data_IF_231758965969
#
_entry.id   IF_231758965969
#
_cell.length_a   1.000
_cell.length_b   1.000
_cell.length_c   1.000
_cell.angle_alpha   90.00
_cell.angle_beta   90.00
_cell.angle_gamma   90.00
#
_symmetry.space_group_name_H-M   'P 1'
#
loop_
_entity.id
_entity.type
_entity.pdbx_description
1 polymer ?
#
# COMPACT_ATOMS: atom_id res chain seq x y z
N UNK A 1 -1.73 6.09 24.26
CA UNK A 1 -0.69 5.88 23.37
C UNK A 1 0.56 5.02 23.66
N UNK A 2 0.17 3.64 24.11
CA UNK A 2 1.26 2.69 24.78
C UNK A 2 2.84 3.17 24.35
N UNK A 3 2.78 3.34 23.56
CA UNK A 3 4.67 3.94 22.56
C UNK A 3 4.57 5.37 23.59
N UNK A 4 4.27 6.55 23.56
CA UNK A 4 4.64 7.71 23.97
C UNK A 4 4.02 8.10 25.17
N UNK A 5 3.19 7.28 25.57
CA UNK A 5 2.27 7.42 26.95
C UNK A 5 0.97 8.60 26.88
N UNK A 6 0.89 9.23 26.03
CA UNK A 6 -0.43 10.24 25.38
C UNK A 6 -1.64 9.82 25.72
N UNK A 7 -2.42 10.69 26.52
CA UNK A 7 -3.31 10.44 26.16
C UNK A 7 -4.36 10.71 24.36
N UNK A 8 -4.96 9.79 23.64
CA UNK A 8 -5.40 10.01 22.27
C UNK A 8 -6.68 9.22 22.04
N UNK A 9 -7.74 10.20 21.20
CA UNK A 9 -8.96 9.60 21.05
C UNK A 9 -8.99 7.96 19.81
N UNK A 10 -9.90 7.20 20.60
CA UNK A 10 -9.60 6.21 20.09
C UNK A 10 -9.87 6.31 18.52
N UNK A 11 -10.81 7.31 17.84
CA UNK A 11 -10.72 7.59 16.42
C UNK A 11 -9.34 7.69 15.81
N UNK A 12 -8.43 8.88 16.42
CA UNK A 12 -7.19 9.40 16.04
C UNK A 12 -5.88 7.97 16.03
N UNK A 13 -6.35 7.02 17.21
CA UNK A 13 -5.14 6.32 17.55
C UNK A 13 -4.17 5.52 16.34
N UNK A 14 -4.79 5.17 15.22
CA UNK A 14 -4.04 5.03 13.96
C UNK A 14 -3.71 5.90 13.30
N UNK A 15 -3.78 7.15 13.26
CA UNK A 15 -3.08 8.26 13.14
C UNK A 15 -1.87 8.61 13.69
N UNK A 16 -2.45 8.86 15.23
CA UNK A 16 -0.91 8.83 15.68
C UNK A 16 0.07 7.12 15.74
N UNK A 17 -0.89 6.64 15.38
CA UNK A 17 0.58 5.31 15.56
C UNK A 17 1.42 4.78 14.35
N UNK A 18 0.63 5.93 13.29
CA UNK A 18 0.95 5.82 12.04
C UNK A 18 2.40 6.38 12.08
N UNK A 19 2.63 7.73 13.10
CA UNK A 19 3.26 8.59 13.09
C UNK A 19 4.83 8.18 13.67
N UNK A 20 4.50 6.81 14.98
CA UNK A 20 4.99 6.59 15.54
C UNK A 20 5.78 5.50 14.78
N UNK A 21 5.31 4.53 13.38
CA UNK A 21 5.72 3.26 12.93
C UNK A 21 6.85 3.96 11.42
N UNK A 22 5.82 5.26 11.25
CA UNK A 22 6.93 5.83 10.15
C UNK A 22 8.09 5.96 10.74
N UNK A 23 8.46 7.19 11.64
CA UNK A 23 9.23 7.62 12.07
C UNK A 23 10.24 6.23 12.25
N UNK A 24 9.74 4.91 13.11
CA UNK A 24 10.02 4.13 13.71
C UNK A 24 11.51 3.61 12.43
N UNK A 25 10.26 3.43 11.47
CA UNK A 25 10.88 2.31 10.06
C UNK A 25 11.38 3.74 9.10
N UNK A 26 11.73 4.96 9.43
CA UNK A 26 12.54 5.96 9.10
C UNK A 26 13.99 6.04 9.85
N UNK A 27 13.78 5.37 10.66
CA UNK A 27 15.15 5.63 11.83
C UNK A 27 14.94 7.32 12.33
N UNK A 28 14.02 7.75 12.37
CA UNK A 28 13.65 9.14 12.98
C UNK A 28 13.61 9.41 14.55
N UNK A 29 14.05 9.73 15.25
CA UNK A 29 14.29 9.61 16.75
C UNK A 29 13.35 10.48 17.19
N UNK A 30 12.52 10.11 18.57
CA UNK A 30 11.07 10.75 18.96
C UNK A 30 11.44 11.13 20.22
N UNK A 31 11.13 12.23 20.83
CA UNK A 31 10.98 12.24 22.16
C UNK A 31 9.74 11.39 23.18
N UNK A 32 10.09 11.30 23.88
CA UNK A 32 9.27 10.86 25.06
C UNK A 32 8.80 9.66 24.72
N UNK A 33 9.61 8.29 23.67
CA UNK A 33 9.24 7.63 23.40
C UNK A 33 9.36 6.59 24.83
N UNK A 34 7.96 5.78 25.63
CA UNK A 34 8.03 4.54 26.85
C UNK A 34 8.38 3.33 26.30
N UNK A 35 8.09 3.13 25.03
CA UNK A 35 8.55 1.33 24.51
C UNK A 35 8.72 1.78 23.05
N UNK A 36 9.24 0.73 22.85
CA UNK A 36 9.67 1.05 20.91
C UNK A 36 8.98 0.38 19.98
N UNK A 37 8.85 1.21 18.61
CA UNK A 37 7.59 0.35 18.08
C UNK A 37 8.87 -1.26 17.42
N UNK A 38 8.17 -2.29 16.86
CA UNK A 38 8.36 -2.92 16.06
C UNK A 38 9.05 -2.62 15.08
N UNK A 39 10.33 -2.72 14.52
CA UNK A 39 10.46 -2.75 13.15
C UNK A 39 10.33 -4.07 12.19
N UNK A 40 9.71 -5.10 12.31
CA UNK A 40 9.30 -6.19 11.89
C UNK A 40 7.91 -6.24 11.85
N UNK A 41 6.99 -5.95 11.16
CA UNK A 41 5.32 -6.20 10.72
C UNK A 41 5.14 -5.75 12.22
N UNK A 42 4.68 -4.44 12.99
CA UNK A 42 4.36 -3.53 13.76
C UNK A 42 3.04 -3.66 13.04
N UNK A 43 2.09 -3.97 14.41
CA UNK A 43 0.81 -3.69 14.39
C UNK A 43 0.20 -2.35 14.51
N UNK A 44 -0.52 -2.06 13.37
CA UNK A 44 -0.72 -0.30 13.00
C UNK A 44 -1.57 0.35 13.95
N UNK A 45 -1.99 -0.30 15.24
CA UNK A 45 -2.74 0.31 16.24
C UNK A 45 -2.00 0.15 17.62
N UNK A 46 -1.12 -1.05 18.31
CA UNK A 46 -0.51 -0.82 19.21
C UNK A 46 1.25 -0.62 18.89
N UNK A 47 1.76 -0.70 17.55
CA UNK A 47 2.91 -0.68 17.39
C UNK A 47 3.95 -2.05 17.91
N UNK A 48 3.51 -3.11 18.34
CA UNK A 48 4.01 -4.24 18.97
C UNK A 48 4.33 -5.25 17.76
N UNK A 49 5.45 -6.00 17.25
CA UNK A 49 5.41 -6.90 16.45
C UNK A 49 4.02 -8.34 16.07
N UNK A 50 3.59 -8.10 15.15
CA UNK A 50 2.52 -9.19 14.60
C UNK A 50 3.39 -10.92 14.84
N UNK A 51 4.52 -10.74 14.60
CA UNK A 51 5.20 -12.12 14.10
C UNK A 51 5.19 -13.35 15.12
N UNK A 52 5.19 -12.99 16.41
CA UNK A 52 4.38 -13.32 17.46
C UNK A 52 2.86 -14.10 17.49
N UNK A 53 2.06 -14.23 16.50
CA UNK A 53 0.76 -13.89 16.23
C UNK A 53 -0.29 -13.26 16.96
N UNK A 54 0.51 -11.80 17.45
CA UNK A 54 -0.02 -10.80 18.26
C UNK A 54 -0.66 -9.94 17.56
N UNK A 55 -1.84 -9.60 17.90
CA UNK A 55 -2.48 -8.83 16.98
C UNK A 55 -2.97 -9.05 15.84
N UNK A 56 -3.20 -9.95 15.13
CA UNK A 56 -3.61 -10.55 13.70
C UNK A 56 -4.52 -9.59 13.21
N UNK A 57 -4.88 -9.08 11.88
CA UNK A 57 -5.39 -8.25 10.90
C UNK A 57 -6.30 -9.21 10.53
N UNK A 58 -7.54 -8.70 10.18
CA UNK A 58 -8.40 -9.09 9.07
C UNK A 58 -9.28 -8.12 8.26
N UNK A 59 -9.64 -8.35 7.16
CA UNK A 59 -10.73 -7.47 6.67
C UNK A 59 -12.11 -8.03 6.66
N UNK A 60 -13.21 -7.30 7.21
CA UNK A 60 -14.65 -7.76 7.27
C UNK A 60 -15.68 -6.93 7.11
N UNK A 61 -16.15 -6.91 6.31
CA UNK A 61 -17.17 -6.02 5.36
C UNK A 61 -16.56 -5.05 5.16
N UNK A 62 -15.16 -4.63 4.57
CA UNK A 62 -14.71 -3.40 4.14
C UNK A 62 -14.18 -2.64 5.33
N UNK A 63 -14.51 -3.16 6.85
CA UNK A 63 -14.11 -2.57 8.01
C UNK A 63 -12.29 -3.51 8.38
N UNK A 64 -11.90 -2.89 9.11
CA UNK A 64 -10.85 -3.34 9.84
C UNK A 64 -11.46 -4.47 11.16
N UNK A 65 -10.93 -5.47 10.97
CA UNK A 65 -10.88 -6.42 12.52
C UNK A 65 -9.66 -6.54 12.67
N UNK A 66 -9.28 -6.61 14.07
CA UNK A 66 -8.25 -7.28 14.85
C UNK A 66 -8.46 -7.76 16.01
N UNK A 67 -7.30 -8.29 16.61
CA UNK A 67 -7.69 -8.82 17.99
C UNK A 67 -6.60 -7.72 18.66
N UNK A 68 -6.25 -6.77 18.45
CA UNK A 68 -5.17 -5.76 19.29
C UNK A 68 -6.10 -5.41 20.16
N UNK A 69 -5.40 -5.46 21.77
CA UNK A 69 -6.15 -4.56 22.54
C UNK A 69 -6.70 -3.36 22.32
N UNK A 70 -5.90 -2.46 21.61
CA UNK A 70 -5.88 -1.31 21.19
C UNK A 70 -6.52 -1.02 19.93
N UNK A 71 -7.42 -2.28 19.28
CA UNK A 71 -7.83 -1.60 18.30
C UNK A 71 -9.18 -0.87 18.36
N UNK A 72 -9.91 -0.51 17.21
CA UNK A 72 -11.12 -0.01 17.05
C UNK A 72 -11.69 0.19 15.32
N UNK A 73 -12.87 -0.36 15.44
CA UNK A 73 -13.51 -0.67 13.82
C UNK A 73 -13.18 0.89 13.38
N UNK A 74 -13.31 0.52 11.74
CA UNK A 74 -13.31 2.04 10.85
C UNK A 74 -12.95 1.23 9.65
N UNK A 75 -13.89 2.07 8.65
CA UNK A 75 -14.18 1.83 7.65
C UNK A 75 -12.81 1.92 6.71
N UNK A 76 -12.04 0.61 5.81
CA UNK A 76 -10.48 0.60 5.16
C UNK A 76 -10.66 1.88 4.11
N UNK A 77 -12.20 1.87 3.56
CA UNK A 77 -12.20 3.40 2.13
C UNK A 77 -12.12 4.47 2.55
N UNK A 78 -12.62 4.80 3.97
CA UNK A 78 -12.88 6.15 4.55
C UNK A 78 -10.71 6.36 4.72
N UNK A 79 -9.82 5.17 5.60
CA UNK A 79 -9.30 5.47 6.48
C UNK A 79 -8.00 5.41 5.27
N UNK A 80 -8.08 4.77 3.62
CA UNK A 80 -6.91 4.94 2.49
C UNK A 80 -6.84 6.11 2.39
N UNK A 81 -7.65 7.03 2.45
CA UNK A 81 -7.87 8.22 1.73
C UNK A 81 -6.81 9.31 2.75
N UNK A 82 -6.08 10.01 1.65
CA UNK A 82 -5.31 10.65 2.49
C UNK A 82 -6.13 12.16 2.67
N UNK A 83 -5.32 12.78 3.91
CA UNK A 83 -6.21 14.21 4.49
C UNK A 83 -5.61 14.85 5.17
N UNK A 84 -5.65 16.08 5.15
CA UNK A 84 -4.52 17.34 5.68
C UNK A 84 -4.08 16.73 7.20
N UNK A 85 -5.70 16.75 7.90
CA UNK A 85 -6.12 16.68 9.46
C UNK A 85 -5.70 14.95 9.54
N UNK A 86 -5.55 14.11 8.88
CA UNK A 86 -5.49 12.83 9.05
C UNK A 86 -4.11 12.18 8.03
N UNK A 87 -3.08 12.26 8.08
CA UNK A 87 -2.28 12.01 7.30
C UNK A 87 -2.24 10.45 6.51
N UNK A 88 -2.28 9.97 7.91
CA UNK A 88 -2.31 8.50 7.98
C UNK A 88 -2.88 7.64 6.94
N UNK A 89 -2.56 6.80 6.46
CA UNK A 89 -3.38 6.08 4.59
C UNK A 89 -3.12 4.82 5.59
N UNK A 90 -2.45 4.83 6.45
CA UNK A 90 -2.08 3.28 6.97
C UNK A 90 -3.42 1.92 7.24
N UNK A 91 -3.87 1.69 6.18
CA UNK A 91 -5.17 0.17 6.66
C UNK A 91 -4.21 -1.20 6.50
N UNK A 92 -5.25 -2.30 7.12
CA UNK A 92 -5.16 -3.39 6.16
C UNK A 92 -5.44 -3.41 5.35
N UNK A 93 -4.29 -4.46 4.15
CA UNK A 93 -4.99 -5.08 2.30
C UNK A 93 -4.39 -6.21 2.90
N UNK A 94 -5.11 -6.91 2.05
CA UNK A 94 -4.95 -8.51 1.29
C UNK A 94 -4.08 -8.41 0.51
N UNK A 95 -3.29 -9.60 0.76
CA UNK A 95 -2.26 -9.73 -0.29
C UNK A 95 -2.98 -10.06 -1.47
N UNK A 96 -2.74 -9.44 -2.69
CA UNK A 96 -3.22 -9.77 -4.73
C UNK A 96 -2.75 -11.18 -4.54
N UNK A 97 -1.82 -11.53 -4.01
CA UNK A 97 -1.21 -13.08 -4.42
C UNK A 97 -1.90 -14.40 -3.59
N UNK A 98 -1.26 -15.38 -4.05
CA UNK A 98 -1.95 -16.59 -3.41
C UNK A 98 -1.66 -16.95 -1.91
N UNK A 99 -1.17 -16.13 -1.02
CA UNK A 99 -0.42 -16.56 0.24
C UNK A 99 -1.52 -15.97 1.16
N UNK A 100 -3.32 -15.40 0.73
CA UNK A 100 -4.17 -15.21 1.95
C UNK A 100 -3.97 -13.83 2.86
N UNK A 101 -2.49 -13.91 3.35
CA UNK A 101 -2.13 -12.72 4.39
C UNK A 101 -2.80 -11.26 4.51
N UNK A 102 -3.12 -10.73 5.04
CA UNK A 102 -3.69 -9.00 5.68
C UNK A 102 -2.43 -8.52 6.54
N UNK A 103 -1.88 -7.95 5.78
CA UNK A 103 -0.91 -6.78 6.35
C UNK A 103 -1.42 -5.57 6.51
N UNK A 104 -0.42 -4.19 7.64
CA UNK A 104 -1.11 -3.44 7.13
C UNK A 104 -0.14 -2.62 6.09
N UNK A 105 -0.46 -1.24 5.29
CA UNK A 105 -0.07 -0.87 4.36
C UNK A 105 1.51 -0.89 4.54
N UNK A 106 1.98 -0.29 5.89
CA UNK A 106 3.07 0.16 5.86
C UNK A 106 4.56 -1.11 5.99
N UNK A 107 3.81 -2.77 6.43
CA UNK A 107 4.11 -3.43 6.80
C UNK A 107 4.57 -4.41 5.06
N UNK A 108 3.66 -4.33 3.74
CA UNK A 108 3.65 -4.54 2.90
C UNK A 108 4.95 -4.44 1.97
N UNK A 109 6.03 -3.77 1.72
CA UNK A 109 6.69 -3.77 1.67
C UNK A 109 7.89 -4.95 1.92
N UNK A 110 7.89 -5.19 2.88
CA UNK A 110 8.95 -6.31 3.65
C UNK A 110 7.67 -7.77 3.35
N UNK A 111 6.72 -7.44 3.44
CA UNK A 111 6.05 -8.85 2.85
C UNK A 111 6.06 -8.94 1.58
N UNK A 112 6.25 -8.18 0.25
CA UNK A 112 6.51 -8.90 -0.90
C UNK A 112 8.03 -9.17 -0.97
N UNK A 113 9.33 -8.34 -0.45
CA UNK A 113 10.48 -8.78 -0.37
C UNK A 113 10.58 -10.21 0.17
N UNK A 114 10.05 -10.68 1.12
CA UNK A 114 10.14 -11.90 1.43
C UNK A 114 9.23 -13.23 1.55
N UNK A 115 8.04 -12.38 0.66
CA UNK A 115 7.00 -13.76 0.30
C UNK A 115 6.99 -13.54 -1.44
N UNK A 116 7.09 -12.89 -1.98
CA UNK A 116 7.53 -12.24 -3.11
C UNK A 116 7.97 -11.72 -3.91
N UNK A 117 9.42 -11.96 -3.97
CA UNK A 117 10.71 -11.21 -3.93
C UNK A 117 10.52 -10.89 -5.57
N UNK A 118 10.39 -11.47 -6.56
CA UNK A 118 9.82 -11.38 -8.09
C UNK A 118 8.88 -10.09 -8.29
N UNK A 119 8.39 -9.47 -7.56
CA UNK A 119 7.11 -8.54 -7.56
C UNK A 119 7.90 -7.32 -7.08
N UNK A 120 7.76 -6.01 -8.30
CA UNK A 120 8.60 -4.73 -7.94
C UNK A 120 7.62 -3.52 -7.26
N UNK A 121 5.97 -3.52 -7.45
CA UNK A 121 5.58 -2.90 -7.12
C UNK A 121 4.31 -2.89 -6.77
N UNK A 122 3.09 -2.52 -6.07
CA UNK A 122 1.97 -2.28 -6.09
C UNK A 122 1.41 -1.18 -5.82
N UNK A 123 0.92 -0.36 -6.78
CA UNK A 123 0.53 1.26 -6.67
C UNK A 123 0.02 1.82 -5.77
N UNK A 124 -0.74 0.93 -5.10
CA UNK A 124 -1.89 0.86 -3.77
C UNK A 124 -1.35 1.02 -2.13
N UNK A 125 0.09 -0.07 -2.72
CA UNK A 125 0.86 0.47 -1.23
C UNK A 125 1.96 1.52 -1.27
N UNK A 126 1.94 2.67 -1.95
CA UNK A 126 2.71 3.75 -2.02
C UNK A 126 2.45 4.68 -0.82
N UNK A 127 3.36 4.83 0.36
CA UNK A 127 3.14 6.09 0.81
C UNK A 127 3.87 7.13 0.16
N UNK A 128 3.05 8.07 -0.15
CA UNK A 128 3.22 9.87 -0.93
C UNK A 128 4.18 10.20 -0.18
N UNK A 129 4.80 10.95 -0.47
CA UNK A 129 5.73 11.90 -0.06
C UNK A 129 5.14 12.91 0.67
N UNK A 130 4.11 13.77 0.42
CA UNK A 130 3.40 14.16 1.09
C UNK A 130 2.93 13.74 2.98
N UNK A 131 1.77 12.27 2.33
CA UNK A 131 2.31 11.47 3.57
C UNK A 131 3.15 11.41 4.68
N UNK A 132 4.41 11.31 4.26
CA UNK A 132 5.60 11.04 5.08
C UNK A 132 5.73 12.62 5.92
N UNK A 133 6.04 13.39 5.01
CA UNK A 133 6.03 14.71 5.44
C UNK A 133 5.03 15.37 6.70
N UNK A 134 3.80 15.18 6.51
CA UNK A 134 2.72 15.61 7.49
C UNK A 134 2.99 14.83 8.54
N UNK A 135 3.51 13.28 8.47
CA UNK A 135 3.83 12.40 9.68
C UNK A 135 5.28 13.34 10.49
N UNK A 136 5.65 14.14 9.86
CA UNK A 136 6.75 14.52 10.67
C UNK A 136 8.25 14.00 10.03
N UNK A 137 8.27 13.26 9.05
CA UNK A 137 9.45 12.60 8.34
C UNK A 137 10.45 13.60 7.71
N UNK A 138 11.41 14.56 8.07
CA UNK A 138 12.14 15.07 7.42
C UNK A 138 12.03 14.33 5.79
N UNK A 139 12.71 15.67 5.48
CA UNK A 139 12.43 15.66 4.05
C UNK A 139 13.58 14.59 3.00
N UNK A 140 15.07 14.53 4.17
CA UNK A 140 16.02 14.04 3.69
C UNK A 140 15.94 12.31 3.70
N UNK A 141 14.61 11.96 4.65
CA UNK A 141 14.41 10.47 4.87
C UNK A 141 13.29 10.27 4.14
N UNK A 142 12.52 11.36 3.43
CA UNK A 142 10.89 10.68 3.03
C UNK A 142 11.57 9.82 1.47
N UNK A 143 11.50 8.62 1.64
CA UNK A 143 11.84 8.01 0.18
C UNK A 143 10.33 7.76 -0.29
N UNK A 144 10.48 7.95 -1.29
CA UNK A 144 9.17 7.19 -2.45
C UNK A 144 9.32 5.98 -2.58
N UNK A 145 8.14 5.31 -1.73
CA UNK A 145 8.56 3.71 -2.06
C UNK A 145 7.08 3.36 -3.13
N UNK A 146 7.25 2.27 -4.38
CA UNK A 146 8.59 1.53 -4.73
C UNK A 146 9.74 2.74 -4.86
N UNK A 147 11.00 2.43 -4.55
CA UNK A 147 11.77 3.14 -5.55
C UNK A 147 11.62 3.71 -6.91
N UNK A 148 11.91 5.00 -7.35
CA UNK A 148 11.33 5.02 -8.85
C UNK A 148 12.60 3.80 -9.45
N UNK A 149 12.18 3.46 -10.61
CA UNK A 149 13.07 2.54 -11.43
C UNK A 149 14.19 3.35 -11.51
N UNK A 150 15.13 2.06 -11.25
CA UNK A 150 16.61 3.00 -11.52
C UNK A 150 16.62 3.64 -12.82
N UNK A 151 17.45 4.56 -13.04
CA UNK A 151 18.14 5.25 -14.49
C UNK A 151 18.16 4.21 -15.56
N UNK A 152 17.42 3.85 -16.35
CA UNK A 152 17.90 3.13 -17.03
C UNK A 152 18.94 3.51 -17.68
N UNK A 153 20.52 2.88 -18.03
CA UNK A 153 21.57 2.91 -18.67
C UNK A 153 20.83 3.54 -19.73
N UNK A 154 21.66 4.90 -20.58
CA UNK A 154 21.67 5.33 -21.73
C UNK A 154 21.19 4.16 -22.65
N UNK A 155 20.54 3.92 -22.93
CA UNK A 155 20.15 3.15 -24.28
C UNK A 155 21.35 2.76 -25.03
N UNK A 156 22.56 2.00 -25.06
CA UNK A 156 23.32 2.09 -26.44
C UNK A 156 23.22 2.84 -27.03
N UNK A 157 23.73 3.82 -28.05
CA UNK A 157 23.08 4.19 -28.87
C UNK A 157 23.18 3.05 -30.09
N UNK A 158 22.30 2.69 -30.83
CA UNK A 158 22.09 1.95 -31.87
C UNK A 158 23.48 1.88 -32.70
N UNK A 159 24.31 0.75 -32.09
CA UNK A 159 25.62 0.67 -32.94
C UNK A 159 25.08 -0.42 -34.14
N UNK A 160 24.98 0.38 -35.35
CA UNK A 160 24.17 -0.64 -36.30
C UNK A 160 23.69 0.39 -37.27
N UNK A 161 23.57 2.06 -37.16
CA UNK A 161 23.67 2.82 -38.45
C UNK A 161 25.03 2.65 -38.97
N UNK A 162 25.25 1.72 -40.07
CA UNK A 162 26.21 1.44 -40.85
C UNK A 162 25.76 2.49 -41.75
N UNK A 163 26.98 3.60 -41.62
CA UNK A 163 26.83 4.48 -43.23
C UNK A 163 26.93 3.94 -44.09
N UNK A 164 26.07 4.50 -45.16
CA UNK A 164 26.26 3.67 -46.60
C UNK A 164 27.24 4.17 -47.08
N UNK A 165 28.27 3.45 -47.72
CA UNK A 165 29.41 3.75 -48.62
C UNK A 165 29.28 4.92 -49.68
N UNK A 166 29.95 5.94 -49.72
CA UNK A 166 29.89 7.14 -50.20
C UNK A 166 30.00 6.28 -51.62
N UNK A 167 29.45 6.48 -52.73
CA UNK A 167 29.30 5.83 -53.72
C UNK A 167 27.93 4.77 -54.64
N UNK A 168 27.57 4.91 -53.30
CA UNK A 168 26.27 3.57 -53.88
C UNK A 168 25.37 4.17 -55.26
N UNK A 169 24.94 3.65 -56.34
CA UNK A 169 23.89 4.49 -57.17
C UNK A 169 22.43 4.44 -56.36
N UNK A 170 21.87 5.48 -56.50
CA UNK A 170 20.72 5.89 -55.49
C UNK A 170 19.49 4.46 -57.31
N UNK A 171 19.63 3.72 -56.86
CA UNK A 171 17.98 3.05 -57.13
C UNK A 171 16.50 3.87 -56.84
N UNK A 172 15.80 3.60 -57.83
CA UNK A 172 14.25 3.88 -57.92
C UNK A 172 13.62 3.44 -56.51
N UNK A 173 12.72 4.54 -56.22
CA UNK A 173 12.37 4.39 -54.26
C UNK A 173 11.26 3.06 -55.03
N UNK A 174 11.81 1.75 -53.96
CA UNK A 174 10.77 0.38 -53.67
C UNK A 174 10.79 0.83 -52.66
N UNK A 175 9.20 0.66 -52.08
CA UNK A 175 8.54 0.89 -51.16
C UNK A 175 8.54 -0.20 -50.43
N UNK A 176 9.26 -0.68 -49.79
CA UNK A 176 9.85 -2.16 -48.50
C UNK A 176 9.04 -1.32 -46.94
N UNK A 177 8.04 -1.78 -46.90
CA UNK A 177 7.50 -1.54 -45.55
C UNK A 177 8.39 -2.69 -44.80
N UNK A 178 9.59 -2.47 -43.72
CA UNK A 178 10.19 -3.08 -43.14
C UNK A 178 8.95 -3.36 -41.86
N UNK A 179 8.43 -4.46 -41.72
CA UNK A 179 7.39 -4.86 -40.39
C UNK A 179 8.60 -5.32 -39.25
N UNK A 180 9.08 -4.15 -38.31
CA UNK A 180 9.67 -4.65 -37.23
C UNK A 180 8.69 -5.20 -36.61
N UNK A 181 8.44 -6.89 -36.42
CA UNK A 181 7.40 -7.04 -35.79
C UNK A 181 7.69 -6.78 -33.99
N UNK A 182 6.65 -6.18 -33.58
CA UNK A 182 6.96 -5.78 -32.37
C UNK A 182 6.92 -6.56 -31.30
N UNK A 183 7.61 -7.18 -30.28
CA UNK A 183 7.75 -8.28 -28.97
C UNK A 183 6.38 -8.27 -28.94
N UNK A 184 5.20 -9.29 -28.85
CA UNK A 184 3.75 -9.16 -28.49
C UNK A 184 4.13 -9.07 -26.40
N UNK A 185 3.68 -7.62 -26.43
CA UNK A 185 3.49 -7.34 -25.34
C UNK A 185 2.41 -8.23 -24.38
N UNK A 186 2.85 -9.42 -24.01
CA UNK A 186 1.54 -9.52 -23.04
C UNK A 186 0.56 -9.20 -22.05
N UNK A 187 -0.34 -9.17 -22.79
CA UNK A 187 -1.48 -8.58 -22.28
C UNK A 187 -1.69 -9.04 -20.64
N UNK A 188 -1.35 -8.71 -19.76
CA UNK A 188 -1.72 -8.96 -18.65
C UNK A 188 -3.06 -8.69 -18.48
N UNK A 189 -3.60 -9.60 -17.76
CA UNK A 189 -5.44 -8.67 -17.34
C UNK A 189 -5.11 -7.88 -16.53
N UNK A 190 -6.11 -6.77 -16.89
CA UNK A 190 -6.28 -5.57 -16.03
C UNK A 190 -7.47 -6.38 -15.57
N UNK A 191 -6.84 -6.97 -13.92
CA UNK A 191 -8.05 -7.04 -12.90
C UNK A 191 -8.52 -5.81 -12.38
N UNK A 192 -10.12 -5.69 -12.88
CA UNK A 192 -10.76 -4.91 -12.44
C UNK A 192 -11.24 -5.68 -10.81
N UNK A 193 -10.34 -4.92 -9.82
CA UNK A 193 -10.59 -5.27 -8.34
C UNK A 193 -12.10 -4.39 -8.36
N UNK A 194 -13.19 -5.57 -8.51
CA UNK A 194 -14.20 -4.96 -8.24
C UNK A 194 -14.19 -4.97 -6.41
N UNK A 195 -14.40 -4.08 -5.52
CA UNK A 195 -14.76 -3.78 -4.62
C UNK A 195 -16.15 -4.73 -4.48
N UNK A 196 -16.56 -5.72 -3.80
CA UNK A 196 -17.29 -5.99 -3.31
C UNK A 196 -18.97 -5.32 -3.59
N UNK A 197 -19.92 -5.00 -4.20
CA UNK A 197 -20.89 -4.21 -4.12
C UNK A 197 -22.11 -4.76 -2.98
N UNK A 198 -21.97 -3.71 -2.42
CA UNK A 198 -22.94 -3.91 -1.23
C UNK A 198 -24.12 -4.09 -1.38
N UNK A 199 -24.34 -5.83 -1.34
CA UNK A 199 -25.57 -6.68 -1.72
C UNK A 199 -26.49 -5.70 -0.88
N UNK A 200 -27.37 -5.00 -1.05
CA UNK A 200 -28.30 -4.75 -0.10
C UNK A 200 -29.67 -5.80 0.28
N UNK A 201 -29.05 -6.66 1.24
CA UNK A 201 -30.01 -7.57 1.87
C UNK A 201 -30.96 -6.85 2.48
N UNK A 202 -32.37 -6.21 2.01
CA UNK A 202 -33.45 -5.82 2.62
C UNK A 202 -34.18 -6.90 3.27
N UNK A 203 -33.49 -7.10 4.33
CA UNK A 203 -34.09 -8.34 5.46
C UNK A 203 -35.57 -7.49 5.88
N UNK A 204 -36.95 -7.83 5.39
CA UNK A 204 -38.04 -6.73 6.19
C UNK A 204 -37.80 -7.75 7.99
N UNK A 205 -38.07 -6.89 8.67
CA UNK A 205 -38.53 -6.94 9.93
C UNK A 205 -40.04 -6.87 9.82
N UNK A 206 -40.46 -8.12 10.09
CA UNK A 206 -42.16 -7.96 10.34
C UNK A 206 -42.06 -6.81 11.73
N UNK A 207 -43.47 -6.67 12.29
CA UNK A 207 -43.84 -5.99 13.61
C UNK A 207 -44.15 -6.78 14.64
N UNK A 208 -43.48 -7.35 15.29
CA UNK A 208 -44.20 -7.66 16.51
C UNK A 208 -45.56 -6.66 17.02
N UNK A 209 -46.42 -6.86 17.05
CA UNK A 209 -47.58 -6.47 17.76
C UNK A 209 -47.60 -7.85 19.06
N UNK A 210 -48.06 -6.88 20.02
CA UNK A 210 -48.19 -8.01 21.26
C UNK A 210 -48.99 -7.27 21.99
N UNK A 211 -50.50 -6.97 22.07
CA UNK A 211 -51.46 -6.50 23.03
C UNK A 211 -51.02 -7.00 24.70
N UNK A 212 -51.44 -6.19 25.22
CA UNK A 212 -52.05 -6.27 26.57
C UNK A 212 -53.06 -7.45 26.92
N UNK A 213 -53.23 -8.01 27.76
CA UNK A 213 -54.24 -8.47 28.68
C UNK A 213 -53.68 -8.46 30.27
N UNK A 214 -54.46 -7.85 30.79
CA UNK A 214 -54.96 -7.75 32.60
C UNK A 214 -53.90 -9.04 33.50
#
# INVERSE_FOLDING_TARGET
CRVCGKSVKDTDIRTHMGEHIRKSLREVPEDGIKYPVAKSYPCGTCGRSMDDGACPVRIKSAKCDSDCPSSYAFQIRAASTFRDTRPCTNVPIACPFDCQQTHWKYNFPQHLKERHPSWQSLEQITVTREEELKLGIPESKAVLWPPPPAPQPPSSPCCGQKRPAPGSPRTPRGRYRLHCKEPHNGKFPRVFWILPGAESTSQKIAPIIGDVFT
#
